data_IF_796217172417
#
_entry.id   IF_796217172417
#
_cell.length_a   1.000
_cell.length_b   1.000
_cell.length_c   1.000
_cell.angle_alpha   90.00
_cell.angle_beta   90.00
_cell.angle_gamma   90.00
#
_symmetry.space_group_name_H-M   'P 1'
#
loop_
_entity.id
_entity.type
_entity.pdbx_description
1 polymer ?
#
# COMPACT_ATOMS: atom_id res chain seq x y z
N UNK A 1 -25.31 8.52 -2.05
CA UNK A 1 -24.31 8.65 -0.91
C UNK A 1 -22.71 7.92 -1.66
N UNK A 2 -21.48 8.71 -1.79
CA UNK A 2 -20.72 8.00 -2.36
C UNK A 2 -19.89 6.47 -2.19
N UNK A 3 -19.48 5.62 -2.44
CA UNK A 3 -18.35 4.45 -2.32
C UNK A 3 -17.95 4.32 -0.93
N UNK A 4 -17.55 5.62 -0.45
CA UNK A 4 -16.70 5.48 0.94
C UNK A 4 -14.74 5.29 0.24
N UNK A 5 -14.60 5.50 -0.82
CA UNK A 5 -13.59 5.82 -1.28
C UNK A 5 -13.12 7.10 -1.27
N UNK A 6 -11.83 7.54 -0.75
CA UNK A 6 -11.23 8.32 -0.08
C UNK A 6 -11.15 8.78 -1.64
N UNK A 7 -10.57 10.45 -2.24
CA UNK A 7 -10.08 11.22 -3.02
C UNK A 7 -9.31 10.95 -3.66
N UNK A 8 -8.20 11.14 -2.42
CA UNK A 8 -6.51 10.59 -3.02
C UNK A 8 -6.44 9.32 -3.33
N UNK A 9 -7.44 8.29 -3.41
CA UNK A 9 -7.16 7.15 -3.58
C UNK A 9 -7.17 7.06 -5.19
N UNK A 10 -6.72 7.38 -5.86
CA UNK A 10 -6.54 8.11 -7.20
C UNK A 10 -5.65 7.24 -7.95
N UNK A 11 -5.56 7.95 -9.04
CA UNK A 11 -4.22 7.27 -10.74
C UNK A 11 -3.04 7.77 -9.59
N UNK A 12 -2.86 8.93 -9.44
CA UNK A 12 -1.65 9.63 -8.88
C UNK A 12 -0.89 9.20 -8.13
N UNK A 13 -2.04 8.54 -6.75
CA UNK A 13 -1.56 7.97 -5.58
C UNK A 13 -1.18 6.25 -6.05
N UNK A 14 -1.67 5.71 -6.86
CA UNK A 14 -1.65 4.44 -6.93
C UNK A 14 -0.27 4.31 -8.06
N UNK A 15 0.09 5.77 -8.90
CA UNK A 15 1.15 5.43 -9.46
C UNK A 15 2.55 6.15 -8.94
N UNK A 16 2.31 6.64 -7.67
CA UNK A 16 3.07 6.86 -6.71
C UNK A 16 3.90 5.66 -6.17
N UNK A 17 3.04 5.12 -5.41
CA UNK A 17 3.22 3.50 -4.82
C UNK A 17 3.51 2.64 -5.40
N UNK A 18 3.45 2.36 -6.89
CA UNK A 18 3.87 1.42 -7.94
C UNK A 18 5.74 1.88 -8.07
N UNK A 19 5.61 3.33 -8.57
CA UNK A 19 6.80 3.88 -8.70
C UNK A 19 8.15 3.36 -7.81
N UNK A 20 7.80 3.45 -6.31
CA UNK A 20 8.49 3.42 -5.31
C UNK A 20 9.26 4.89 -5.17
N UNK A 21 10.64 4.61 -4.19
CA UNK A 21 11.43 5.75 -3.89
C UNK A 21 11.35 7.63 -5.11
N UNK A 22 10.75 8.41 -4.27
CA UNK A 22 10.21 9.64 -4.87
C UNK A 22 11.32 10.60 -5.67
N UNK A 23 12.60 9.83 -6.42
CA UNK A 23 13.42 10.48 -6.75
C UNK A 23 14.23 9.53 -8.13
N UNK A 24 13.01 8.34 -8.56
CA UNK A 24 13.34 7.58 -9.81
C UNK A 24 12.27 8.28 -11.01
N UNK A 25 12.47 8.35 -12.45
CA UNK A 25 12.08 9.06 -13.31
C UNK A 25 10.66 8.56 -13.28
N UNK A 26 9.99 9.06 -13.28
CA UNK A 26 8.43 8.35 -13.55
C UNK A 26 8.58 6.87 -14.90
N UNK A 27 8.38 6.35 -14.59
CA UNK A 27 8.50 4.45 -15.30
C UNK A 27 7.05 3.68 -14.86
N UNK A 28 6.18 4.37 -14.58
CA UNK A 28 4.92 3.04 -14.10
C UNK A 28 3.49 4.48 -14.96
N UNK A 29 2.98 3.59 -15.37
CA UNK A 29 1.65 4.18 -16.34
C UNK A 29 0.53 3.63 -16.17
N UNK A 30 -0.75 3.72 -15.24
CA UNK A 30 -1.41 2.89 -14.75
C UNK A 30 -2.73 2.95 -15.88
N UNK A 31 -2.83 1.68 -16.47
CA UNK A 31 -3.95 1.57 -17.41
C UNK A 31 -5.32 1.47 -17.26
N UNK A 32 -5.93 0.75 -15.88
CA UNK A 32 -6.68 1.19 -14.96
C UNK A 32 -7.06 0.03 -13.57
N UNK A 33 -7.67 0.58 -12.98
CA UNK A 33 -7.38 -0.17 -11.39
C UNK A 33 -9.06 -0.09 -11.28
N UNK A 34 -9.35 -0.91 -10.45
CA UNK A 34 -10.94 -1.03 -9.76
C UNK A 34 -10.25 -1.40 -8.25
N UNK A 35 -11.43 -0.46 -7.65
CA UNK A 35 -10.69 -0.69 -5.85
C UNK A 35 -12.23 -1.19 -5.49
N UNK A 36 -12.12 -2.75 -4.77
CA UNK A 36 -13.48 -3.23 -4.24
C UNK A 36 -13.84 -2.57 -3.05
N UNK A 37 -14.90 -2.06 -2.60
CA UNK A 37 -16.10 -1.67 -1.84
C UNK A 37 -15.38 -1.96 0.23
N UNK A 38 -15.30 -1.33 0.66
CA UNK A 38 -13.99 -1.98 1.69
C UNK A 38 -15.11 -2.78 2.70
N UNK A 39 -14.12 -3.84 2.92
CA UNK A 39 -14.70 -4.87 3.64
C UNK A 39 -14.63 -4.10 5.04
N UNK A 40 -15.70 -3.56 5.90
CA UNK A 40 -15.84 -3.82 7.53
C UNK A 40 -15.53 -4.76 7.54
N UNK A 41 -14.23 -5.07 7.89
CA UNK A 41 -13.83 -6.15 8.86
C UNK A 41 -13.86 -5.77 10.41
N UNK A 42 -15.27 -6.01 11.06
CA UNK A 42 -15.42 -5.87 12.77
C UNK A 42 -14.49 -6.10 13.44
N UNK A 43 -13.90 -4.88 13.94
CA UNK A 43 -12.67 -5.70 14.75
C UNK A 43 -11.17 -4.43 14.64
N UNK A 44 -11.06 -4.03 13.13
CA UNK A 44 -9.94 -3.37 12.41
C UNK A 44 -10.08 -1.70 12.93
N UNK A 45 -9.01 -1.04 13.54
CA UNK A 45 -8.40 0.40 13.93
C UNK A 45 -9.14 1.01 12.55
N UNK A 46 -8.87 1.10 11.32
CA UNK A 46 -8.76 1.55 9.96
C UNK A 46 -9.66 0.91 8.63
N UNK A 47 -9.93 1.72 7.86
CA UNK A 47 -11.14 1.49 6.74
C UNK A 47 -9.65 0.81 5.94
N UNK A 48 -10.18 -0.67 5.04
CA UNK A 48 -8.95 -1.41 3.96
C UNK A 48 -9.50 -1.18 3.14
N UNK A 49 -9.19 -1.18 2.19
CA UNK A 49 -9.19 -0.99 0.73
C UNK A 49 -8.40 -2.12 0.00
N UNK A 50 -9.30 -2.67 -0.53
CA UNK A 50 -8.54 -3.59 -1.47
C UNK A 50 -8.37 -3.26 -3.24
N UNK A 51 -6.73 -2.77 -3.82
CA UNK A 51 -6.94 -2.03 -5.29
C UNK A 51 -6.38 -2.95 -6.26
N UNK A 52 -7.11 -3.79 -7.21
CA UNK A 52 -5.88 -4.39 -7.73
C UNK A 52 -6.19 -3.10 -9.28
N UNK A 53 -4.79 -3.16 -9.50
CA UNK A 53 -4.53 -2.31 -10.24
C UNK A 53 -3.38 -2.94 -11.73
N UNK A 54 -3.52 -2.60 -13.12
CA UNK A 54 -3.13 -2.71 -14.21
C UNK A 54 -2.54 -1.49 -14.57
N UNK A 55 -0.74 -1.84 -14.57
CA UNK A 55 -0.14 -0.75 -14.95
C UNK A 55 1.14 -0.96 -16.33
N UNK A 56 2.00 -0.22 -16.88
CA UNK A 56 3.10 -0.77 -17.53
C UNK A 56 4.29 0.14 -17.50
N UNK A 57 5.06 -0.28 -17.63
CA UNK A 57 6.53 0.09 -16.90
C UNK A 57 7.25 0.13 -17.99
N UNK A 58 7.51 1.68 -18.21
CA UNK A 58 8.39 2.72 -19.46
C UNK A 58 7.73 2.48 -20.51
N UNK A 59 8.52 2.05 -21.54
CA UNK A 59 7.84 1.75 -22.85
C UNK A 59 7.36 0.32 -23.28
N UNK A 60 6.77 -0.50 -22.22
CA UNK A 60 6.99 -2.04 -22.21
C UNK A 60 5.84 -1.99 -22.50
N UNK A 61 5.25 -3.01 -23.86
CA UNK A 61 3.48 -3.02 -23.57
C UNK A 61 3.15 -3.67 -23.29
N UNK A 62 3.79 -4.47 -22.69
CA UNK A 62 3.30 -5.71 -21.63
C UNK A 62 2.46 -4.97 -20.20
N UNK A 63 1.26 -6.12 -20.02
CA UNK A 63 0.80 -5.29 -18.99
C UNK A 63 1.17 -6.32 -17.65
N UNK A 64 1.30 -5.60 -16.69
CA UNK A 64 1.38 -5.74 -15.11
C UNK A 64 0.00 -5.96 -14.54
N UNK A 65 0.17 -6.68 -13.58
CA UNK A 65 -1.64 -6.33 -12.32
C UNK A 65 -0.55 -7.07 -10.94
N UNK A 66 -1.29 -5.81 -10.11
CA UNK A 66 -0.67 -6.00 -8.48
C UNK A 66 -2.02 -5.89 -7.84
N UNK A 67 -2.32 -6.67 -6.90
CA UNK A 67 -3.37 -6.73 -5.79
C UNK A 67 -2.54 -5.51 -4.42
N UNK A 68 -3.48 -4.54 -4.61
CA UNK A 68 -2.60 -3.60 -3.16
C UNK A 68 -3.56 -3.51 -2.11
N UNK A 69 -2.78 -3.65 -0.72
CA UNK A 69 -4.16 -3.60 0.15
C UNK A 69 -3.42 -2.34 0.71
N UNK A 70 -4.88 -1.06 0.93
CA UNK A 70 -4.80 0.04 1.59
C UNK A 70 -4.99 0.23 2.98
N UNK A 71 -4.67 0.70 4.01
CA UNK A 71 -5.09 0.40 5.24
C UNK A 71 -5.49 2.28 5.75
N UNK A 72 -6.07 2.42 6.27
CA UNK A 72 -6.06 4.17 6.43
C UNK A 72 -6.66 4.14 7.66
N UNK A 73 -5.77 4.46 8.89
CA UNK A 73 -6.14 4.72 10.17
C UNK A 73 -7.69 5.28 10.22
N UNK A 74 -8.21 5.07 11.04
CA UNK A 74 -9.12 6.08 11.24
C UNK A 74 -8.74 7.08 12.35
N UNK A 75 -8.92 8.46 11.80
CA UNK A 75 -8.44 9.51 12.57
C UNK A 75 -8.83 10.02 13.90
N UNK A 76 -10.11 9.63 14.14
CA UNK A 76 -11.35 9.93 15.23
C UNK A 76 -10.83 8.64 16.00
N UNK A 77 -10.18 7.34 16.19
CA UNK A 77 -9.92 6.12 16.71
C UNK A 77 -9.49 6.60 18.01
N UNK A 78 -10.00 6.20 18.92
CA UNK A 78 -9.06 6.43 20.42
C UNK A 78 -8.23 5.69 20.47
N UNK A 79 -7.47 4.53 19.08
CA UNK A 79 -6.19 4.11 19.82
C UNK A 79 -5.39 4.67 18.34
N UNK A 80 -5.84 4.95 17.52
CA UNK A 80 -5.14 5.94 16.55
C UNK A 80 -4.26 7.54 17.02
N UNK A 81 -5.44 7.68 17.88
CA UNK A 81 -5.03 9.08 18.86
C UNK A 81 -4.12 8.84 19.99
N UNK A 82 -4.01 8.06 20.76
CA UNK A 82 -2.76 7.41 21.35
C UNK A 82 -1.71 6.68 21.16
N UNK A 83 -1.56 5.96 20.11
CA UNK A 83 -1.03 5.41 19.91
C UNK A 83 -0.68 5.37 18.74
N UNK A 84 -0.99 5.65 17.27
CA UNK A 84 -1.41 6.15 16.16
C UNK A 84 0.80 6.49 15.96
N UNK A 85 1.12 7.41 16.28
CA UNK A 85 2.78 7.57 15.98
C UNK A 85 3.26 6.52 15.88
N UNK A 86 3.28 5.66 17.18
CA UNK A 86 4.12 4.38 17.44
C UNK A 86 3.97 3.40 17.04
N UNK A 87 2.62 3.01 16.80
CA UNK A 87 2.15 1.99 15.95
C UNK A 87 2.85 2.23 14.02
N UNK A 88 2.69 3.09 13.58
CA UNK A 88 3.26 3.50 12.03
C UNK A 88 4.78 3.35 12.08
N UNK A 89 5.41 3.82 13.55
CA UNK A 89 7.12 3.18 13.71
C UNK A 89 7.54 1.92 13.89
N UNK A 90 6.89 1.50 14.34
CA UNK A 90 6.93 -0.15 14.51
C UNK A 90 6.90 -0.70 13.54
N UNK A 91 5.87 -0.54 12.79
CA UNK A 91 5.13 -0.89 11.81
C UNK A 91 6.13 -0.70 10.09
N UNK A 92 6.79 0.58 10.18
CA UNK A 92 7.66 0.99 9.56
C UNK A 92 9.07 -0.14 9.98
N UNK A 93 9.55 0.14 10.98
CA UNK A 93 11.00 -0.80 11.60
C UNK A 93 10.98 -2.19 11.12
N UNK A 94 9.20 -3.03 11.55
CA UNK A 94 9.02 -4.37 10.62
C UNK A 94 9.61 -4.42 9.38
N UNK A 95 8.68 -3.50 8.98
CA UNK A 95 8.99 -3.58 7.21
C UNK A 95 10.26 -3.22 6.83
N UNK A 96 10.83 -2.64 7.24
CA UNK A 96 11.88 -1.96 6.61
C UNK A 96 13.50 -2.36 6.88
N UNK A 97 13.32 -3.00 8.01
CA UNK A 97 14.56 -3.23 9.18
C UNK A 97 14.66 -5.43 9.44
N UNK A 98 13.78 -5.29 10.30
CA UNK A 98 13.19 -6.63 10.75
C UNK A 98 13.05 -8.00 9.80
N UNK A 99 11.95 -7.44 8.80
CA UNK A 99 11.58 -8.56 7.75
C UNK A 99 13.02 -8.41 6.50
N UNK A 100 13.78 -7.49 6.22
CA UNK A 100 15.07 -8.24 5.31
C UNK A 100 15.60 -8.84 6.29
N UNK A 101 16.21 -8.86 7.31
CA UNK A 101 17.23 -9.36 8.33
C UNK A 101 16.83 -11.00 8.49
N UNK A 102 15.25 -11.03 8.82
CA UNK A 102 14.63 -12.40 8.82
C UNK A 102 14.69 -13.19 7.73
N UNK A 103 14.82 -12.61 6.20
CA UNK A 103 14.41 -13.14 4.79
C UNK A 103 15.91 -13.86 5.06
N UNK A 104 17.37 -12.73 5.11
CA UNK A 104 18.32 -12.86 5.45
C UNK A 104 18.80 -14.45 5.64
N UNK A 105 18.51 -14.09 7.52
CA UNK A 105 18.71 -15.60 8.67
C UNK A 105 18.28 -17.22 7.98
N UNK A 106 16.87 -17.00 7.29
CA UNK A 106 16.69 -18.19 7.03
C UNK A 106 16.50 -18.15 5.71
N UNK A 107 17.11 -17.81 4.82
CA UNK A 107 17.70 -17.69 3.52
C UNK A 107 16.53 -18.04 2.46
N UNK A 108 15.03 -17.14 2.92
CA UNK A 108 14.27 -17.33 2.04
C UNK A 108 13.08 -16.05 2.06
N UNK A 109 12.95 -15.85 0.27
CA UNK A 109 11.96 -14.52 0.60
C UNK A 109 10.39 -15.30 0.34
N UNK A 110 10.44 -14.18 1.57
CA UNK A 110 8.75 -14.37 1.92
C UNK A 110 8.01 -13.24 2.34
N UNK A 111 8.37 -12.42 2.09
CA UNK A 111 7.62 -10.98 2.70
C UNK A 111 8.26 -10.27 1.15
N UNK A 112 7.21 -8.93 0.60
CA UNK A 112 7.49 -8.03 -0.60
C UNK A 112 8.73 -7.26 -0.08
N UNK A 113 9.55 -6.83 -0.92
CA UNK A 113 10.99 -6.26 -0.96
C UNK A 113 10.96 -4.94 -1.15
N UNK A 114 9.88 -4.68 -1.42
CA UNK A 114 9.47 -3.40 -1.08
C UNK A 114 8.34 -2.56 -0.46
N UNK A 115 8.93 -1.82 -0.12
CA UNK A 115 7.29 -0.64 1.00
C UNK A 115 8.02 0.34 0.75
N UNK A 116 6.27 1.21 0.81
CA UNK A 116 6.77 2.53 0.62
C UNK A 116 5.51 2.96 0.99
#
# INVERSE_FOLDING_TARGET
MGDGIPSWLDERFLTASLQGEQNKQPNVSIVNFKIASPTTVNGYSSDIFRVQVNYRRGDSIQRESKSLVIKVPDPVGVLNILLGPVIFEKEYLCYKVLLPQLMLKVKCAFAAESFY
#
